data_IF_363459784813
#
_entry.id   IF_363459784813
#
_cell.length_a   1.000
_cell.length_b   1.000
_cell.length_c   1.000
_cell.angle_alpha   90.00
_cell.angle_beta   90.00
_cell.angle_gamma   90.00
#
_symmetry.space_group_name_H-M   'P 1'
#
loop_
_entity.id
_entity.type
_entity.pdbx_description
1 polymer ?
#
# COMPACT_ATOMS: atom_id res chain seq x y z
N UNK A 1 69.76 11.43 10.94
CA UNK A 1 68.56 11.69 11.11
C UNK A 1 67.68 10.53 12.31
N UNK A 2 67.25 10.78 12.98
CA UNK A 2 66.67 10.07 14.18
C UNK A 2 65.19 9.28 13.52
N UNK A 3 65.03 8.10 13.71
CA UNK A 3 63.71 7.91 13.35
C UNK A 3 62.70 8.08 14.54
N UNK A 4 61.58 8.90 14.16
CA UNK A 4 60.59 9.55 15.05
C UNK A 4 59.46 8.45 15.15
N UNK A 5 59.27 7.49 13.88
CA UNK A 5 58.20 6.71 14.09
C UNK A 5 58.89 4.89 13.86
N UNK A 6 58.35 4.19 14.58
CA UNK A 6 58.49 2.51 13.86
C UNK A 6 57.93 2.19 12.40
N UNK A 7 58.63 1.50 12.24
CA UNK A 7 58.72 0.98 10.65
C UNK A 7 56.92 0.40 10.76
N UNK A 8 56.45 0.07 11.37
CA UNK A 8 55.22 -0.34 12.04
C UNK A 8 53.89 -0.03 11.98
N UNK A 9 54.35 2.16 12.17
CA UNK A 9 53.70 2.85 12.03
C UNK A 9 52.89 3.08 10.63
N UNK A 10 53.66 2.66 9.52
CA UNK A 10 52.88 3.09 8.41
C UNK A 10 52.08 1.99 7.89
N UNK A 11 51.98 0.83 8.18
CA UNK A 11 51.26 -0.75 8.13
C UNK A 11 49.92 -0.17 8.93
N UNK A 12 50.24 0.28 10.35
CA UNK A 12 48.86 0.53 11.16
C UNK A 12 48.30 1.90 10.63
N UNK A 13 49.08 2.69 10.50
CA UNK A 13 48.38 4.10 9.41
C UNK A 13 47.46 3.52 7.88
N UNK A 14 47.68 2.81 7.64
CA UNK A 14 47.16 2.29 6.01
C UNK A 14 46.35 1.27 6.80
N UNK A 15 46.50 0.49 7.60
CA UNK A 15 45.25 -0.23 8.03
C UNK A 15 44.19 0.52 9.07
N UNK A 16 44.47 1.87 9.17
CA UNK A 16 43.64 2.27 10.23
C UNK A 16 42.94 3.33 9.11
N UNK A 17 43.52 4.11 8.00
CA UNK A 17 42.79 4.26 6.63
C UNK A 17 41.61 3.69 6.24
N UNK A 18 42.17 2.52 5.89
CA UNK A 18 41.14 1.36 5.16
C UNK A 18 39.71 1.27 6.35
N UNK A 19 40.54 0.73 7.64
CA UNK A 19 38.96 0.60 7.83
C UNK A 19 38.04 2.13 8.08
N UNK A 20 38.73 2.91 8.59
CA UNK A 20 37.64 4.22 8.18
C UNK A 20 36.71 4.39 6.80
N UNK A 21 37.65 3.83 5.67
CA UNK A 21 37.14 4.23 4.52
C UNK A 21 35.70 3.06 4.36
N UNK A 22 36.18 1.65 5.03
CA UNK A 22 35.08 0.55 5.15
C UNK A 22 33.93 1.15 6.18
N UNK A 23 33.97 1.86 7.03
CA UNK A 23 33.57 2.04 8.15
C UNK A 23 32.54 3.26 7.05
N UNK A 24 33.15 4.22 6.92
CA UNK A 24 32.32 5.12 6.31
C UNK A 24 31.45 4.73 5.13
N UNK A 25 31.92 4.30 4.49
CA UNK A 25 31.49 3.11 3.07
C UNK A 25 29.93 2.22 3.47
N UNK A 26 30.17 1.54 4.67
CA UNK A 26 28.95 0.77 5.48
C UNK A 26 28.09 1.61 5.84
N UNK A 27 28.30 2.88 6.48
CA UNK A 27 27.53 4.12 6.94
C UNK A 27 26.76 4.57 6.12
N UNK A 28 27.24 4.76 4.79
CA UNK A 28 26.49 5.43 3.34
C UNK A 28 25.43 4.08 2.88
N UNK A 29 26.23 3.02 2.98
CA UNK A 29 25.84 2.03 2.38
C UNK A 29 24.09 1.94 3.61
N UNK A 30 24.12 1.50 4.50
CA UNK A 30 23.28 1.45 5.58
C UNK A 30 22.31 2.53 5.36
N UNK A 31 22.60 3.95 5.68
CA UNK A 31 21.82 5.65 5.08
C UNK A 31 21.10 5.17 3.72
N UNK A 32 21.64 4.65 2.94
CA UNK A 32 20.78 4.69 1.47
C UNK A 32 20.14 3.42 2.01
N UNK A 33 20.22 2.46 2.03
CA UNK A 33 19.30 1.18 2.38
C UNK A 33 18.35 1.61 3.49
N UNK A 34 18.44 1.71 4.29
CA UNK A 34 17.78 1.79 5.55
C UNK A 34 15.85 2.30 4.89
N UNK A 35 15.98 3.48 4.39
CA UNK A 35 14.31 3.92 3.74
C UNK A 35 13.77 3.02 3.10
N UNK A 36 14.53 2.07 2.39
CA UNK A 36 13.93 0.94 1.69
C UNK A 36 13.29 -0.19 2.17
N UNK A 37 13.90 -0.20 3.91
CA UNK A 37 13.27 -1.07 4.57
C UNK A 37 11.68 -1.21 4.76
N UNK A 38 11.49 -2.43 5.07
CA UNK A 38 9.81 -3.00 5.58
C UNK A 38 9.53 -2.00 6.85
N UNK A 39 10.05 -1.75 7.86
CA UNK A 39 10.18 -1.04 9.04
C UNK A 39 9.84 0.08 8.83
N UNK A 40 10.96 1.15 8.01
CA UNK A 40 10.71 2.24 7.76
C UNK A 40 9.46 2.58 6.66
N UNK A 41 9.07 1.66 5.90
CA UNK A 41 8.03 1.78 4.68
C UNK A 41 6.94 1.50 5.70
N UNK A 42 6.84 1.05 7.24
CA UNK A 42 5.88 -0.03 7.73
C UNK A 42 4.69 -1.09 6.83
N UNK A 43 5.49 -1.50 5.92
CA UNK A 43 4.72 -2.64 5.38
C UNK A 43 5.43 -3.69 6.55
N UNK A 44 3.80 -4.27 6.32
CA UNK A 44 3.33 -5.76 7.19
C UNK A 44 3.20 -5.01 8.61
N UNK A 45 2.74 -4.27 8.84
CA UNK A 45 2.83 -3.30 10.46
C UNK A 45 1.41 -3.06 10.45
N UNK A 46 0.12 -3.96 11.08
CA UNK A 46 -1.21 -3.55 12.01
C UNK A 46 -1.35 -2.29 12.39
N UNK A 47 -2.42 -1.90 12.50
CA UNK A 47 -2.84 -0.78 13.33
C UNK A 47 -3.96 -1.16 14.23
N UNK A 48 -4.07 -0.66 15.79
CA UNK A 48 -5.09 -1.03 16.30
C UNK A 48 -6.21 -0.13 15.54
N UNK A 49 -7.44 -0.95 15.27
CA UNK A 49 -8.51 -0.02 14.94
C UNK A 49 -9.75 0.20 16.29
N UNK A 50 -10.68 1.11 16.39
CA UNK A 50 -11.45 1.33 17.14
C UNK A 50 -12.35 0.06 17.36
N UNK A 51 -12.87 -1.07 16.16
CA UNK A 51 -13.35 -1.95 16.12
C UNK A 51 -12.48 -2.79 15.20
N UNK A 52 -12.61 -4.10 15.78
CA UNK A 52 -11.38 -5.13 15.11
C UNK A 52 -12.27 -5.78 14.48
N UNK A 53 -12.58 -5.04 12.76
CA UNK A 53 -13.04 -5.57 11.75
C UNK A 53 -12.57 -6.33 10.79
N UNK A 54 -12.96 -7.73 10.29
CA UNK A 54 -12.74 -8.23 9.82
C UNK A 54 -12.52 -8.73 8.61
N UNK A 55 -11.50 -8.47 7.47
CA UNK A 55 -12.10 -8.60 6.37
C UNK A 55 -12.15 -9.94 5.96
N UNK A 56 -11.26 -10.66 5.91
CA UNK A 56 -11.30 -11.89 6.12
C UNK A 56 -12.59 -12.70 6.08
N UNK A 57 -13.53 -12.53 7.51
CA UNK A 57 -14.71 -12.83 7.62
C UNK A 57 -15.83 -11.97 6.48
N UNK A 58 -15.70 -11.05 6.54
CA UNK A 58 -16.64 -10.30 5.31
C UNK A 58 -16.46 -10.70 3.94
N UNK A 59 -15.15 -10.53 3.30
CA UNK A 59 -15.02 -10.93 2.27
C UNK A 59 -14.71 -12.41 1.88
N UNK A 60 -13.38 -12.42 2.73
CA UNK A 60 -13.28 -14.15 2.02
C UNK A 60 -13.81 -15.52 2.43
N UNK A 61 -15.19 -14.79 3.47
CA UNK A 61 -15.58 -15.79 4.16
C UNK A 61 -17.21 -16.04 3.55
N UNK A 62 -17.95 -14.41 3.35
CA UNK A 62 -19.28 -14.14 3.18
C UNK A 62 -19.30 -13.70 1.66
N UNK A 63 -17.99 -13.43 0.79
CA UNK A 63 -18.21 -13.53 -0.17
C UNK A 63 -18.67 -11.58 -0.61
N UNK A 64 -18.80 -10.35 0.11
CA UNK A 64 -18.88 -9.14 0.25
C UNK A 64 -18.23 -8.70 -0.83
N UNK A 65 -18.81 -8.32 -1.87
CA UNK A 65 -17.76 -7.10 -2.94
C UNK A 65 -17.72 -6.10 -1.78
N UNK A 66 -16.02 -5.31 -2.06
CA UNK A 66 -15.40 -4.07 -1.93
C UNK A 66 -16.08 -3.60 -1.50
N UNK A 67 -17.53 -2.81 -2.69
CA UNK A 67 -17.53 -1.41 -3.40
C UNK A 67 -19.06 -1.95 -2.59
N UNK A 68 -19.63 -2.66 -1.43
CA UNK A 68 -20.35 -2.40 -0.99
C UNK A 68 -19.97 -1.66 0.44
N UNK A 69 -18.87 -1.61 0.89
CA UNK A 69 -18.60 -0.53 2.01
C UNK A 69 -17.54 0.63 1.55
N UNK A 70 -16.89 0.25 -0.36
CA UNK A 70 -15.82 1.50 -0.07
C UNK A 70 -16.41 2.19 -1.75
N UNK A 71 -17.82 2.43 -1.27
CA UNK A 71 -18.36 2.68 -2.62
C UNK A 71 -18.03 3.46 -3.61
N UNK A 72 -17.15 5.00 -3.18
CA UNK A 72 -16.54 5.84 -4.06
C UNK A 72 -15.66 5.41 -4.78
N UNK A 73 -14.72 4.30 -4.41
CA UNK A 73 -13.87 3.73 -5.26
C UNK A 73 -13.46 3.51 -6.44
N UNK A 74 -14.79 3.49 -7.35
CA UNK A 74 -15.17 3.54 -8.95
C UNK A 74 -15.45 4.97 -9.16
N UNK A 75 -15.62 6.49 -8.16
CA UNK A 75 -15.96 7.53 -8.93
C UNK A 75 -15.27 8.64 -8.64
N UNK A 76 -14.39 8.21 -7.30
CA UNK A 76 -13.98 9.23 -6.80
C UNK A 76 -12.14 9.41 -6.52
N UNK A 77 -11.42 10.19 -6.49
CA UNK A 77 -10.29 10.04 -5.78
C UNK A 77 -10.07 8.83 -4.39
N UNK A 78 -10.75 9.13 -3.59
CA UNK A 78 -10.92 8.32 -2.16
C UNK A 78 -11.54 7.27 -2.17
N UNK A 79 -11.64 6.01 -1.99
CA UNK A 79 -12.14 5.05 -1.82
C UNK A 79 -13.54 5.57 -0.54
N UNK A 80 -12.83 6.25 0.16
CA UNK A 80 -13.95 6.27 1.44
C UNK A 80 -14.27 5.09 2.73
N UNK A 81 -14.43 5.69 3.60
CA UNK A 81 -14.58 4.88 4.89
C UNK A 81 -16.18 4.69 5.21
N UNK A 82 -16.53 3.20 5.20
CA UNK A 82 -18.00 3.15 5.18
C UNK A 82 -18.76 3.76 6.71
N UNK A 83 -19.35 4.57 6.48
CA UNK A 83 -20.30 5.43 8.03
C UNK A 83 -21.19 3.92 8.56
N UNK A 84 -21.45 4.15 9.39
CA UNK A 84 -21.44 3.56 10.57
C UNK A 84 -23.12 2.74 9.98
N UNK A 85 -24.10 3.20 9.77
CA UNK A 85 -25.05 2.92 8.81
C UNK A 85 -24.84 1.64 7.88
N UNK A 86 -23.90 1.74 7.41
CA UNK A 86 -23.34 0.51 6.45
C UNK A 86 -23.56 -0.90 7.57
N UNK A 87 -22.27 -0.75 8.46
CA UNK A 87 -22.12 -1.82 9.39
C UNK A 87 -23.98 -1.90 10.34
N UNK A 88 -24.58 -1.36 10.52
CA UNK A 88 -25.93 -1.28 11.16
C UNK A 88 -27.04 -1.99 9.80
N UNK A 89 -26.85 -1.94 8.69
CA UNK A 89 -27.46 -2.65 8.12
C UNK A 89 -27.66 -4.00 7.52
N UNK A 90 -26.59 -4.76 8.35
CA UNK A 90 -26.77 -6.30 8.67
C UNK A 90 -26.47 -6.19 10.54
N UNK A 91 -25.61 -5.42 10.91
CA UNK A 91 -25.74 -5.21 12.44
C UNK A 91 -26.62 -4.96 13.85
N UNK A 92 -27.94 -4.70 12.96
CA UNK A 92 -28.76 -4.19 13.68
C UNK A 92 -29.78 -5.37 13.87
N UNK A 93 -29.39 -6.77 13.33
CA UNK A 93 -30.46 -7.90 13.35
C UNK A 93 -29.51 -9.23 13.55
N UNK A 94 -28.34 -9.13 13.56
CA UNK A 94 -26.96 -10.24 13.89
C UNK A 94 -26.47 -9.26 14.86
N UNK A 95 -25.62 -10.26 15.60
CA UNK A 95 -24.57 -10.16 16.08
C UNK A 95 -24.66 -9.06 17.48
N UNK A 96 -25.71 -8.10 17.38
CA UNK A 96 -26.43 -7.49 17.96
C UNK A 96 -25.78 -6.79 19.31
N UNK A 97 -25.40 -7.92 20.13
CA UNK A 97 -25.23 -8.00 21.39
C UNK A 97 -23.69 -8.24 21.76
N UNK A 98 -23.11 -8.54 20.63
CA UNK A 98 -21.49 -8.58 20.71
C UNK A 98 -20.79 -7.45 21.45
N UNK A 99 -19.79 -8.21 21.93
CA UNK A 99 -19.01 -7.17 22.87
C UNK A 99 -17.78 -5.82 21.76
N UNK A 100 -17.52 -6.62 21.09
CA UNK A 100 -16.95 -6.04 20.06
C UNK A 100 -17.16 -5.24 18.92
N UNK A 101 -18.61 -5.00 18.93
CA UNK A 101 -19.08 -4.06 17.80
C UNK A 101 -20.15 -3.20 19.30
N UNK A 102 -19.83 -2.84 20.11
CA UNK A 102 -20.29 -1.86 21.24
C UNK A 102 -20.08 -0.47 20.43
N UNK A 103 -18.69 -0.28 20.02
CA UNK A 103 -18.61 1.07 19.45
C UNK A 103 -19.00 1.44 18.15
N UNK A 104 -19.95 0.63 17.29
CA UNK A 104 -20.46 0.68 16.51
C UNK A 104 -21.52 1.04 16.66
N UNK A 105 -22.74 0.40 17.75
CA UNK A 105 -23.69 0.71 18.54
C UNK A 105 -23.85 2.05 19.26
N UNK A 106 -23.04 2.44 19.48
CA UNK A 106 -22.03 3.54 20.22
C UNK A 106 -22.41 4.73 19.18
N UNK A 107 -21.21 4.56 18.16
CA UNK A 107 -21.54 5.23 16.78
C UNK A 107 -22.48 5.87 15.95
N UNK A 108 -23.74 4.74 16.29
CA UNK A 108 -25.21 4.78 15.82
C UNK A 108 -25.91 5.91 16.78
N UNK A 109 -25.93 5.57 18.15
CA UNK A 109 -26.85 6.19 19.18
C UNK A 109 -26.02 7.58 18.97
N UNK A 110 -24.94 7.62 18.85
CA UNK A 110 -24.77 9.72 19.26
C UNK A 110 -24.84 9.84 18.24
N UNK A 111 -24.80 9.26 17.08
CA UNK A 111 -24.60 10.20 15.65
C UNK A 111 -22.70 10.56 15.56
N UNK A 112 -22.39 9.97 15.94
CA UNK A 112 -20.74 10.40 15.81
C UNK A 112 -20.10 8.94 15.04
N UNK A 113 -19.43 9.28 13.57
CA UNK A 113 -18.89 8.67 13.29
C UNK A 113 -17.71 7.79 13.55
N UNK A 114 -17.11 6.63 13.13
CA UNK A 114 -16.26 6.07 13.78
C UNK A 114 -14.94 6.29 13.41
N UNK A 115 -13.47 6.11 14.42
CA UNK A 115 -12.75 7.80 14.27
C UNK A 115 -11.47 5.94 13.52
N UNK A 116 -11.37 5.80 12.63
CA UNK A 116 -10.88 4.46 11.66
C UNK A 116 -9.39 5.32 11.68
N UNK A 117 -8.47 4.87 12.01
CA UNK A 117 -7.17 4.91 11.23
C UNK A 117 -6.73 3.88 10.25
N UNK A 118 -6.46 4.75 9.71
CA UNK A 118 -5.63 4.86 7.90
C UNK A 118 -4.42 3.88 8.41
N UNK A 119 -4.58 2.49 7.34
CA UNK A 119 -3.18 2.27 7.24
C UNK A 119 -2.81 2.53 6.16
N UNK A 120 -3.17 2.98 5.18
CA UNK A 120 -2.13 3.23 4.06
C UNK A 120 -2.57 4.94 3.97
N UNK A 121 -1.48 5.53 4.23
CA UNK A 121 -1.38 6.80 4.44
C UNK A 121 -0.17 7.48 3.30
N UNK A 122 -0.23 8.27 2.21
CA UNK A 122 0.33 8.68 1.52
C UNK A 122 0.43 10.22 2.23
N UNK A 123 1.72 11.24 1.97
CA UNK A 123 1.89 12.14 2.39
C UNK A 123 0.80 13.48 1.79
N UNK A 124 0.76 14.40 2.26
CA UNK A 124 -0.32 15.47 1.70
C UNK A 124 -0.26 16.47 0.67
N UNK A 125 0.99 15.96 0.07
CA UNK A 125 1.32 16.79 -1.27
C UNK A 125 1.36 15.63 -1.99
N UNK A 126 0.95 14.81 -2.22
CA UNK A 126 0.47 13.24 -2.97
C UNK A 126 -1.22 13.32 -3.06
N UNK A 127 -1.35 13.59 -4.41
CA UNK A 127 -2.85 13.35 -4.80
C UNK A 127 -3.01 12.43 -5.81
N UNK A 128 -3.54 11.20 -5.09
CA UNK A 128 -3.68 9.80 -5.49
C UNK A 128 -5.34 9.92 -5.14
N UNK A 129 -5.27 9.34 -7.00
CA UNK A 129 -7.41 8.97 -7.39
C UNK A 129 -7.47 7.53 -7.82
N UNK A 130 -8.25 6.88 -6.49
CA UNK A 130 -8.53 5.51 -7.07
C UNK A 130 -9.47 5.01 -8.25
N UNK A 131 -10.15 6.00 -8.81
CA UNK A 131 -10.88 5.93 -9.65
C UNK A 131 -10.65 5.94 -11.12
N UNK A 132 -9.33 6.43 -10.90
CA UNK A 132 -8.42 6.45 -12.36
C UNK A 132 -7.95 4.64 -12.51
N UNK A 133 -7.09 4.31 -11.03
CA UNK A 133 -6.73 3.05 -11.28
C UNK A 133 -7.99 2.01 -11.56
N UNK A 134 -9.03 1.98 -10.66
CA UNK A 134 -9.82 1.20 -11.08
C UNK A 134 -10.60 1.06 -12.28
N UNK A 135 -11.05 2.35 -13.28
CA UNK A 135 -11.46 2.41 -14.49
C UNK A 135 -10.14 1.81 -15.15
N UNK A 136 -8.83 1.76 -14.98
CA UNK A 136 -7.92 1.34 -16.11
C UNK A 136 -7.79 0.08 -15.74
N UNK A 137 -8.22 -0.53 -14.88
CA UNK A 137 -7.99 -2.41 -14.65
C UNK A 137 -6.77 -2.69 -13.55
N UNK A 138 -6.14 -1.80 -12.96
CA UNK A 138 -5.71 -1.79 -11.86
C UNK A 138 -6.45 -2.66 -10.76
N UNK A 139 -6.15 -3.50 -10.18
CA UNK A 139 -6.65 -4.65 -9.35
C UNK A 139 -6.53 -4.08 -7.46
N UNK A 140 -6.88 -4.22 -7.13
CA UNK A 140 -6.94 -4.06 -5.42
C UNK A 140 -5.88 -4.77 -5.16
N UNK A 141 -6.01 -5.89 -4.80
CA UNK A 141 -4.92 -6.45 -4.93
C UNK A 141 -3.78 -6.22 -5.12
N UNK A 142 -3.25 -5.46 -6.24
CA UNK A 142 -1.88 -5.34 -6.82
C UNK A 142 -1.02 -4.36 -5.59
N UNK A 143 -1.97 -3.67 -5.03
CA UNK A 143 -1.88 -2.40 -3.98
C UNK A 143 -2.19 -2.50 -2.64
N UNK A 144 -2.99 -3.38 -2.25
CA UNK A 144 -3.80 -3.53 -0.65
C UNK A 144 -3.19 -4.85 -0.26
N UNK A 145 -2.61 -5.95 -1.86
CA UNK A 145 -2.46 -7.01 -1.03
C UNK A 145 -3.41 -7.93 -0.92
N UNK A 146 -3.45 -9.43 -0.22
CA UNK A 146 -4.70 -10.23 -0.05
C UNK A 146 -5.72 -9.85 1.39
N UNK A 147 -6.07 -8.45 1.03
CA UNK A 147 -7.28 -8.10 1.94
C UNK A 147 -8.44 -9.31 2.21
N UNK A 148 -8.85 -9.94 1.23
CA UNK A 148 -9.54 -10.75 1.72
C UNK A 148 -9.13 -12.29 3.12
N UNK A 149 -8.26 -12.58 3.27
CA UNK A 149 -7.57 -13.36 4.00
C UNK A 149 -6.88 -12.12 5.32
N UNK A 150 -7.36 -10.58 5.44
CA UNK A 150 -6.61 -10.13 6.31
C UNK A 150 -8.14 -10.18 7.21
N UNK A 151 -7.56 -10.80 8.77
CA UNK A 151 -8.15 -10.31 9.63
C UNK A 151 -8.01 -9.25 10.49
N UNK A 152 -6.99 -8.08 10.44
CA UNK A 152 -6.84 -7.34 10.68
C UNK A 152 -5.71 -6.36 8.81
N UNK A 153 -6.13 -5.49 8.65
CA UNK A 153 -5.22 -4.62 7.66
C UNK A 153 -3.99 -4.55 7.86
N UNK A 154 -2.97 -4.48 7.08
CA UNK A 154 -1.79 -4.01 6.90
C UNK A 154 -1.56 -3.29 5.86
N UNK A 155 -0.32 -2.20 6.01
CA UNK A 155 0.21 -1.63 4.59
C UNK A 155 0.85 -3.27 3.77
N UNK A 156 -0.03 -4.18 2.73
CA UNK A 156 1.23 -4.63 2.01
C UNK A 156 2.00 -4.39 1.11
N UNK A 157 1.86 -3.09 0.43
CA UNK A 157 2.77 -2.65 -0.14
C UNK A 157 3.54 -1.07 0.20
N UNK A 158 4.97 -1.35 -0.02
CA UNK A 158 5.15 0.17 0.20
C UNK A 158 4.81 1.61 0.14
N UNK A 159 4.16 2.03 -0.53
CA UNK A 159 3.66 3.07 -1.12
C UNK A 159 4.36 4.30 -1.33
N UNK A 160 5.95 3.55 -1.84
CA UNK A 160 6.80 5.02 -1.69
C UNK A 160 6.35 5.39 -3.59
N UNK A 161 6.89 6.37 -3.89
CA UNK A 161 7.37 7.22 -4.98
C UNK A 161 7.96 5.84 -6.24
N UNK A 162 9.16 5.07 -5.70
CA UNK A 162 9.77 4.52 -6.30
C UNK A 162 8.95 3.15 -6.98
N UNK A 163 7.81 2.96 -5.77
CA UNK A 163 7.14 1.75 -6.60
C UNK A 163 6.06 1.95 -7.23
N UNK A 164 5.29 3.69 -6.64
CA UNK A 164 4.60 3.68 -7.89
C UNK A 164 5.16 4.51 -9.02
N UNK A 165 6.17 4.83 -9.45
CA UNK A 165 7.01 4.42 -10.73
C UNK A 165 6.99 3.40 -11.25
N UNK A 166 7.70 2.66 -10.73
CA UNK A 166 8.24 1.21 -11.54
C UNK A 166 6.65 0.80 -12.22
N UNK A 167 5.70 0.88 -11.76
CA UNK A 167 4.24 0.65 -12.42
C UNK A 167 3.87 1.44 -13.47
N UNK A 168 3.74 3.03 -13.09
CA UNK A 168 3.84 4.10 -14.15
C UNK A 168 4.52 3.58 -15.29
N UNK A 169 5.71 3.46 -15.27
CA UNK A 169 6.71 3.68 -16.10
C UNK A 169 6.53 2.28 -17.12
N UNK A 170 6.09 0.97 -16.28
CA UNK A 170 5.74 -0.24 -17.39
C UNK A 170 4.11 -0.83 -16.71
N UNK A 171 2.96 -0.19 -17.06
CA UNK A 171 2.03 -0.93 -15.86
C UNK A 171 1.67 -2.24 -16.56
N UNK A 172 1.88 -2.51 -18.15
CA UNK A 172 1.22 -3.71 -18.73
C UNK A 172 1.44 -5.23 -17.23
N UNK A 173 2.26 -5.31 -17.02
CA UNK A 173 2.45 -6.38 -16.01
C UNK A 173 1.01 -6.44 -14.71
N UNK A 174 0.85 -5.28 -14.58
CA UNK A 174 -0.03 -4.97 -13.33
C UNK A 174 -1.51 -4.58 -14.05
N UNK A 175 -1.75 -4.64 -15.14
CA UNK A 175 -3.52 -4.23 -15.54
C UNK A 175 -4.11 -5.84 -15.63
N UNK A 176 -5.32 -5.24 -15.94
CA UNK A 176 -5.81 -6.77 -15.87
C UNK A 176 -7.48 -5.90 -16.36
N UNK A 177 -8.46 -7.12 -16.84
CA UNK A 177 -9.49 -6.84 -17.55
C UNK A 177 -10.35 -6.08 -16.06
N UNK A 178 -11.64 -5.21 -16.66
CA UNK A 178 -11.69 -4.35 -15.81
C UNK A 178 -13.03 -4.79 -14.96
N UNK A 179 -13.32 -6.51 -15.26
CA UNK A 179 -14.20 -6.96 -14.95
C UNK A 179 -13.70 -8.37 -13.81
N UNK A 180 -12.62 -8.19 -13.52
CA UNK A 180 -11.34 -8.45 -12.61
C UNK A 180 -10.71 -7.40 -11.41
N UNK A 181 -11.23 -6.47 -11.86
CA UNK A 181 -10.51 -5.17 -10.46
C UNK A 181 -10.99 -5.63 -9.45
N UNK A 182 -11.81 -6.17 -8.94
CA UNK A 182 -12.31 -6.44 -7.97
C UNK A 182 -12.30 -7.85 -7.47
N UNK A 183 -11.98 -8.87 -7.98
CA UNK A 183 -11.27 -10.34 -7.80
C UNK A 183 -10.11 -10.19 -6.84
N UNK A 184 -10.45 -10.57 -5.92
CA UNK A 184 -8.46 -10.43 -4.97
C UNK A 184 -8.17 -11.83 -5.33
N UNK A 185 -8.52 -12.96 -5.90
CA UNK A 185 -8.04 -14.15 -5.79
C UNK A 185 -7.75 -14.46 -7.73
N UNK A 186 -7.44 -13.01 -8.50
CA UNK A 186 -7.23 -13.06 -9.74
C UNK A 186 -5.83 -13.20 -9.82
N UNK A 187 -5.01 -14.11 -10.42
CA UNK A 187 -4.10 -14.24 -11.13
C UNK A 187 -3.09 -14.05 -12.60
N UNK A 188 -2.33 -13.81 -11.96
CA UNK A 188 -1.90 -13.16 -13.81
C UNK A 188 -1.64 -14.17 -14.86
N UNK A 189 -2.09 -14.43 -15.87
CA UNK A 189 -2.42 -15.48 -17.09
C UNK A 189 -0.66 -15.27 -16.98
N UNK A 190 -0.33 -16.88 -18.08
CA UNK A 190 1.49 -17.02 -18.41
C UNK A 190 1.54 -15.49 -19.39
N UNK A 191 0.77 -15.14 -20.17
CA UNK A 191 0.54 -14.28 -21.10
C UNK A 191 0.24 -12.75 -20.84
N UNK A 192 0.50 -12.75 -19.53
CA UNK A 192 0.00 -11.33 -18.88
C UNK A 192 0.45 -9.77 -19.74
N UNK A 193 1.80 -10.14 -19.55
CA UNK A 193 2.57 -8.62 -20.78
C UNK A 193 1.73 -8.31 -21.90
N UNK A 194 1.49 -9.64 -22.59
CA UNK A 194 0.78 -9.46 -24.20
C UNK A 194 -0.44 -8.41 -23.92
N UNK A 195 -0.72 -9.48 -22.80
CA UNK A 195 -2.92 -9.03 -22.59
C UNK A 195 -2.80 -7.34 -21.84
N UNK A 196 -1.83 -7.22 -21.08
CA UNK A 196 -1.52 -5.82 -20.70
C UNK A 196 -1.14 -4.71 -21.64
N UNK A 197 -0.36 -5.31 -22.24
CA UNK A 197 0.17 -3.93 -23.85
C UNK A 197 -1.42 -4.06 -24.50
N UNK A 198 -2.05 -5.06 -24.63
CA UNK A 198 -3.36 -4.86 -25.39
C UNK A 198 -4.22 -4.10 -24.43
N UNK A 199 -4.70 -3.88 -23.31
CA UNK A 199 -5.56 -3.20 -21.98
C UNK A 199 -4.88 -1.46 -22.43
N UNK A 200 -3.82 -1.54 -22.19
CA UNK A 200 -3.32 -0.10 -22.62
C UNK A 200 -3.76 0.40 -23.96
N UNK A 201 -3.53 -0.54 -24.81
CA UNK A 201 -4.19 0.39 -26.22
C UNK A 201 -5.69 0.45 -26.40
N UNK A 202 -6.09 -0.56 -25.32
CA UNK A 202 -7.74 -0.53 -25.75
C UNK A 202 -8.29 0.55 -24.80
N UNK A 203 -7.88 0.61 -23.22
CA UNK A 203 -7.60 2.13 -22.60
C UNK A 203 -7.74 2.99 -22.83
N UNK A 204 -7.09 3.16 -23.96
CA UNK A 204 -6.11 4.24 -24.51
C UNK A 204 -5.11 4.93 -23.12
N UNK A 205 -3.87 4.30 -22.40
CA UNK A 205 -3.66 4.41 -21.53
C UNK A 205 -2.32 5.59 -21.91
N UNK A 206 -1.84 6.75 -21.79
CA UNK A 206 -0.97 7.55 -22.19
C UNK A 206 0.22 7.51 -21.46
N UNK A 207 0.73 6.13 -21.60
CA UNK A 207 2.21 5.83 -20.90
C UNK A 207 3.34 6.95 -20.93
N UNK A 208 3.32 7.80 -21.80
CA UNK A 208 4.10 8.86 -21.58
C UNK A 208 4.45 10.09 -20.64
N UNK A 209 3.06 10.27 -20.01
CA UNK A 209 2.60 11.22 -19.41
C UNK A 209 2.27 10.86 -18.05
N UNK A 210 2.60 9.62 -17.81
CA UNK A 210 2.07 8.95 -16.27
C UNK A 210 3.20 9.39 -15.22
N UNK A 211 4.41 9.59 -15.44
CA UNK A 211 5.91 10.16 -14.61
C UNK A 211 5.76 11.31 -14.51
N UNK A 212 4.91 12.42 -15.07
CA UNK A 212 4.99 13.43 -15.20
C UNK A 212 4.38 14.25 -13.36
N UNK A 213 5.05 15.15 -12.83
CA UNK A 213 4.93 15.79 -11.60
C UNK A 213 3.31 15.94 -11.47
N UNK A 214 3.08 16.50 -12.29
CA UNK A 214 1.19 16.91 -12.70
C UNK A 214 0.44 16.03 -12.17
N UNK A 215 0.77 14.62 -12.48
CA UNK A 215 0.16 13.79 -12.14
C UNK A 215 -0.01 13.03 -10.58
N UNK A 216 0.70 13.26 -9.41
CA UNK A 216 0.38 13.26 -8.13
C UNK A 216 0.98 14.46 -7.10
N UNK A 217 1.57 15.26 -7.95
CA UNK A 217 1.93 16.94 -6.97
C UNK A 217 1.18 17.61 -7.57
N UNK A 218 0.03 18.18 -7.04
CA UNK A 218 -0.50 19.66 -7.29
C UNK A 218 -0.62 20.81 -6.86
#
# INVERSE_FOLDING_TARGET
>A
MAQHFSPSADTLFRAVLAGLALLLLAGLAVMLALPFTPHMTRRNDTVEQPVQFSHAHHVGELGLDCRMCHQSVVQSRFAGMPPTHTCMTCHSQIWTEAAMLAPVRQSLAEKEPLAWKRVHRLPDYVFFDHSVHVAKGVGCSTCHGPVQSMQQVYQAEPMTMGWCLSCHRDPAPHLRPREQVFDMDWTPPPDQRARGEALIRHSMIETEHLTDCSRCHR
#
